data_IF_780146158698
#
_entry.id   IF_780146158698
#
_cell.length_a   1.000
_cell.length_b   1.000
_cell.length_c   1.000
_cell.angle_alpha   90.00
_cell.angle_beta   90.00
_cell.angle_gamma   90.00
#
_symmetry.space_group_name_H-M   'P 1'
#
loop_
_entity.id
_entity.type
_entity.pdbx_description
1 polymer ?
#
# COMPACT_ATOMS: atom_id res chain seq x y z
N UNK A 1 3.00 -19.42 -4.37
CA UNK A 1 2.75 -18.19 -4.96
C UNK A 1 3.01 -16.62 -3.93
N UNK A 2 3.94 -16.01 -3.40
CA UNK A 2 4.12 -14.86 -2.60
C UNK A 2 2.91 -13.89 -3.46
N UNK A 3 1.45 -13.23 -3.09
CA UNK A 3 0.82 -12.14 -3.18
C UNK A 3 1.74 -11.29 -2.61
N UNK A 4 2.12 -9.83 -3.54
CA UNK A 4 2.34 -8.91 -3.18
C UNK A 4 1.21 -7.73 -4.08
N UNK A 5 0.89 -6.86 -3.19
CA UNK A 5 0.25 -5.58 -3.42
C UNK A 5 0.47 -4.86 -3.45
N UNK A 6 0.38 -3.67 -5.13
CA UNK A 6 1.18 -2.25 -4.86
C UNK A 6 -0.68 -1.72 -4.46
N UNK A 7 0.02 -0.03 -3.90
CA UNK A 7 -1.14 0.50 -3.28
C UNK A 7 -0.34 1.88 -4.19
N UNK A 8 -0.99 2.85 -5.44
CA UNK A 8 -0.64 4.15 -5.95
C UNK A 8 -2.02 5.20 -5.08
N UNK A 9 -1.14 5.91 -4.82
CA UNK A 9 -1.92 7.31 -4.15
C UNK A 9 -1.92 7.07 -2.61
N UNK A 10 -0.94 7.47 -1.66
CA UNK A 10 -0.87 7.51 -0.19
C UNK A 10 -1.49 8.66 0.79
N UNK A 11 -2.35 9.27 -0.14
CA UNK A 11 -3.38 9.91 0.40
C UNK A 11 -4.23 9.35 1.64
N UNK A 12 -5.48 10.48 1.99
CA UNK A 12 -6.24 9.63 3.39
C UNK A 12 -6.56 8.34 3.38
N UNK A 13 -6.87 7.83 2.08
CA UNK A 13 -7.33 6.58 2.17
C UNK A 13 -5.97 5.16 1.57
N UNK A 14 -4.94 5.64 0.95
CA UNK A 14 -4.33 5.17 0.32
C UNK A 14 -3.16 4.63 1.68
N UNK A 15 -3.17 5.29 2.10
CA UNK A 15 -2.28 5.33 3.54
C UNK A 15 -2.76 4.34 4.39
N UNK A 16 -3.72 4.41 5.17
CA UNK A 16 -4.34 3.82 6.33
C UNK A 16 -4.79 1.88 5.27
N UNK A 17 -4.90 2.28 4.25
CA UNK A 17 -5.55 0.63 3.86
C UNK A 17 -4.06 0.04 3.28
N UNK A 18 -2.70 0.54 2.73
CA UNK A 18 -1.61 -0.08 3.26
C UNK A 18 -0.85 -0.30 3.72
N UNK A 19 -1.15 0.00 5.45
CA UNK A 19 -0.61 0.19 6.25
C UNK A 19 -1.50 -1.34 6.96
N UNK A 20 -2.86 -1.24 6.73
CA UNK A 20 -3.38 -2.98 7.13
C UNK A 20 -3.32 -3.69 6.16
N UNK A 21 -2.85 -3.46 4.63
CA UNK A 21 -2.43 -4.95 3.57
C UNK A 21 -1.57 -5.47 4.53
N UNK A 22 -0.48 -4.43 4.89
CA UNK A 22 1.03 -5.10 5.42
C UNK A 22 1.14 -5.77 6.44
N UNK A 23 0.29 -5.99 7.08
CA UNK A 23 0.13 -6.63 8.04
C UNK A 23 0.07 -8.52 7.88
N UNK A 24 -0.70 -8.44 6.86
CA UNK A 24 -1.27 -9.65 6.14
C UNK A 24 -0.02 -10.26 4.68
N UNK A 25 0.53 -8.67 3.86
CA UNK A 25 1.15 -9.01 2.45
C UNK A 25 2.33 -8.21 2.52
N UNK A 26 2.93 -8.33 1.94
CA UNK A 26 3.78 -8.10 1.54
C UNK A 26 3.45 -6.36 0.65
N UNK A 27 3.54 -5.26 0.98
CA UNK A 27 3.08 -4.30 0.27
C UNK A 27 3.99 -3.02 -0.08
N UNK A 28 4.26 -2.52 -1.25
CA UNK A 28 4.32 -1.58 -1.70
C UNK A 28 3.76 -0.07 -1.80
N UNK A 29 4.52 1.15 -1.36
CA UNK A 29 2.95 1.74 -1.71
C UNK A 29 3.84 3.18 -2.47
N UNK A 30 3.27 3.66 -3.16
CA UNK A 30 3.51 4.54 -4.60
C UNK A 30 2.83 5.85 -4.42
N UNK A 31 3.32 7.08 -4.38
CA UNK A 31 2.88 8.73 -4.48
C UNK A 31 3.55 9.45 -5.08
N UNK A 32 2.96 10.20 -6.52
CA UNK A 32 3.02 10.60 -7.11
C UNK A 32 3.76 12.35 -6.42
N UNK A 33 3.13 12.63 -5.48
CA UNK A 33 3.94 14.00 -4.92
C UNK A 33 4.55 14.04 -3.51
N UNK A 34 4.96 12.51 -3.35
CA UNK A 34 5.62 12.37 -2.55
C UNK A 34 7.16 13.01 -2.47
#
# INVERSE_FOLDING_TARGET
MSIKIGVIGLGYVGLPLARLFATQYDVVGFDING
#
